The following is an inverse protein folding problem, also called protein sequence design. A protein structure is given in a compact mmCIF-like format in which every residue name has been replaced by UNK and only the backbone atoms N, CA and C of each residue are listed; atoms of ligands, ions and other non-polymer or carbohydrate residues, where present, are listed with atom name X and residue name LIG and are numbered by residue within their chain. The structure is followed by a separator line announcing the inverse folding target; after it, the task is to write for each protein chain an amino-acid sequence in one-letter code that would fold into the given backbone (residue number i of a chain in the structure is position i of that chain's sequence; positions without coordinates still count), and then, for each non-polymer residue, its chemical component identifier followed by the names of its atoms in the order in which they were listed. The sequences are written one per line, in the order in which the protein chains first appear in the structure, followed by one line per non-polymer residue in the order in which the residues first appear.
data_IF_004290211077
#
_entry.id   IF_004290211077
#
_cell.length_a   1.000
_cell.length_b   1.000
_cell.length_c   1.000
_cell.angle_alpha   90.00
_cell.angle_beta   90.00
_cell.angle_gamma   90.00
#
_symmetry.space_group_name_H-M   'P 1'
#
loop_
_entity.id
_entity.type
_entity.pdbx_description
1 polymer ?
#
# COMPACT_ATOMS: atom_id res chain seq x y z
N UNK A 1 -1.05 -3.60 -0.08
CA UNK A 1 0.05 -2.96 0.47
C UNK A 1 1.34 -3.81 -0.23
N UNK A 2 2.30 -2.90 -0.78
CA UNK A 2 3.13 -3.12 -1.44
C UNK A 2 4.61 -2.24 -0.98
N UNK A 3 5.47 -3.04 -0.55
CA UNK A 3 6.97 -2.72 0.17
C UNK A 3 7.86 -3.20 -0.98
N UNK A 4 8.51 -1.92 -1.11
CA UNK A 4 9.70 -1.76 -2.36
C UNK A 4 10.66 -0.56 -1.85
N UNK A 5 11.69 -1.16 -2.16
CA UNK A 5 13.02 -0.62 -1.83
C UNK A 5 13.21 0.67 -2.94
N UNK A 6 13.71 1.77 -1.98
CA UNK A 6 14.03 3.18 -2.87
C UNK A 6 15.69 2.87 -3.35
N UNK A 7 15.83 4.15 -4.23
CA UNK A 7 17.40 4.07 -4.95
C UNK A 7 18.09 4.27 -3.56
N UNK A 8 18.06 4.81 -2.47
CA UNK A 8 19.13 4.84 -1.54
C UNK A 8 19.20 3.63 -1.03
N UNK A 9 18.78 2.60 -1.00
CA UNK A 9 18.46 1.54 0.06
C UNK A 9 17.74 1.02 0.78
N UNK A 10 16.73 2.26 1.70
CA UNK A 10 15.71 2.22 2.24
C UNK A 10 14.53 1.34 1.53
N UNK A 11 13.79 0.93 2.62
CA UNK A 11 12.25 -0.06 2.16
C UNK A 11 11.04 0.92 2.68
N UNK A 12 10.10 1.26 1.93
CA UNK A 12 9.16 1.94 2.34
C UNK A 12 7.59 0.81 1.52
N UNK A 13 6.53 1.73 1.98
CA UNK A 13 5.43 0.78 1.88
C UNK A 13 4.46 1.92 0.88
N UNK A 14 3.80 1.06 -0.15
CA UNK A 14 2.69 2.05 -0.90
C UNK A 14 1.51 1.23 0.11
N UNK A 15 0.72 1.91 0.62
CA UNK A 15 -0.90 1.59 1.00
C UNK A 15 -1.92 2.05 0.20
N UNK A 16 -2.81 1.22 -0.52
CA UNK A 16 -4.15 1.92 -1.05
C UNK A 16 -4.44 0.85 -2.40
N UNK A 17 -5.83 0.59 -3.15
CA UNK A 17 -5.65 -0.08 -4.16
C UNK A 17 -4.78 -0.83 -5.18
N UNK A 18 -4.58 -1.66 -5.70
CA UNK A 18 -3.50 -2.15 -6.45
C UNK A 18 -4.89 -2.03 -8.36
N UNK A 19 -4.11 -1.00 -8.79
CA UNK A 19 -4.45 -0.66 -10.00
C UNK A 19 -4.24 -0.78 -11.19
N UNK A 20 -2.77 -1.49 -11.43
CA UNK A 20 -2.40 -1.88 -12.55
C UNK A 20 -0.97 -2.64 -12.38
N UNK A 21 -0.97 -3.94 -12.83
CA UNK A 21 0.37 -4.75 -12.66
C UNK A 21 0.71 -5.00 -14.17
N UNK A 22 1.82 -4.49 -14.55
CA UNK A 22 2.67 -4.67 -16.18
C UNK A 22 3.93 -5.23 -15.76
N UNK A 23 4.79 -5.79 -16.63
CA UNK A 23 5.87 -6.80 -16.37
C UNK A 23 7.00 -5.96 -15.91
N UNK A 24 7.26 -4.90 -15.57
CA UNK A 24 7.65 -4.15 -15.22
C UNK A 24 7.68 -2.82 -14.43
N UNK A 25 6.37 -2.83 -13.87
CA UNK A 25 5.84 -2.06 -13.28
C UNK A 25 4.17 -2.36 -12.67
N UNK A 26 4.75 -1.51 -11.46
CA UNK A 26 3.21 -1.88 -10.21
C UNK A 26 2.66 -0.29 -10.24
N UNK A 27 1.29 -0.48 -10.15
CA UNK A 27 0.53 1.27 -9.81
C UNK A 27 -0.25 0.88 -8.51
N UNK A 28 -0.40 1.58 -7.56
CA UNK A 28 -0.93 1.98 -6.42
C UNK A 28 -1.76 2.92 -6.41
N UNK A 29 -3.04 3.30 -6.19
CA UNK A 29 -3.62 4.76 -6.00
C UNK A 29 -3.64 4.59 -4.42
N UNK A 30 -2.52 5.31 -4.29
CA UNK A 30 -1.89 5.51 -2.57
C UNK A 30 -2.91 6.68 -2.00
N UNK A 31 -2.99 6.37 -0.48
CA UNK A 31 -3.68 7.78 0.67
C UNK A 31 -3.19 9.27 -0.23
N UNK A 32 -1.50 9.45 -0.44
CA UNK A 32 -1.46 10.59 -0.84
C UNK A 32 -1.24 10.71 -2.25
N UNK A 33 -1.80 9.97 -3.33
CA UNK A 33 -1.91 9.98 -4.44
C UNK A 33 -1.18 8.84 -5.17
N UNK A 34 -1.12 8.84 -6.23
CA UNK A 34 -0.88 7.13 -7.23
C UNK A 34 1.15 6.86 -7.25
N UNK A 35 1.30 6.07 -6.55
CA UNK A 35 2.42 5.81 -6.72
C UNK A 35 3.00 4.51 -8.14
N UNK A 36 3.77 4.74 -8.46
CA UNK A 36 4.42 4.13 -9.46
C UNK A 36 5.86 3.40 -9.17
N UNK A 37 5.64 1.85 -8.97
CA UNK A 37 6.59 0.76 -8.28
C UNK A 37 7.56 0.15 -9.22
N UNK A 38 8.91 -0.05 -10.22
CA UNK A 38 9.42 -0.46 -10.34
C UNK A 38 9.50 -2.17 -9.81
N UNK A 39 8.99 -3.13 -10.59
CA UNK A 39 8.30 -4.34 -10.63
C UNK A 39 9.44 -5.32 -9.40
N UNK A 40 11.06 -4.98 -10.08
CA UNK A 40 12.18 -5.38 -9.35
C UNK A 40 12.54 -5.04 -8.27
N UNK A 41 12.08 -4.24 -7.95
CA UNK A 41 12.38 -3.36 -6.59
C UNK A 41 11.30 -3.58 -5.22
N UNK A 42 10.30 -4.36 -5.65
CA UNK A 42 9.45 -5.20 -4.89
C UNK A 42 9.76 -6.06 -3.61
N UNK A 43 9.74 -6.19 -2.65
CA UNK A 43 10.31 -7.16 -1.59
C UNK A 43 9.15 -7.74 -1.11
N UNK A 44 7.75 -7.38 -1.20
CA UNK A 44 6.91 -8.25 -0.30
C UNK A 44 5.23 -7.37 -0.79
N UNK A 45 4.46 -8.20 -1.21
CA UNK A 45 3.36 -8.07 -1.35
C UNK A 45 2.08 -8.47 -0.59
N UNK A 46 0.96 -7.95 -0.31
CA UNK A 46 -0.24 -8.50 0.62
C UNK A 46 -1.31 -7.81 0.09
N UNK A 47 -2.63 -8.55 0.52
CA UNK A 47 -3.65 -7.80 0.27
C UNK A 47 -3.65 -6.96 1.85
N UNK A 48 -4.11 -6.04 2.10
CA UNK A 48 -4.69 -5.56 3.43
C UNK A 48 -6.41 -5.87 3.60
N UNK A 49 -6.92 -6.78 4.73
CA UNK A 49 -8.37 -6.57 4.96
C UNK A 49 -8.67 -5.65 5.32
N UNK A 50 -9.99 -5.37 5.10
CA UNK A 50 -10.40 -4.12 5.09
C UNK A 50 -10.35 -3.70 7.22
N UNK A 51 -10.25 -2.38 6.97
CA UNK A 51 -10.85 -1.93 8.70
C UNK A 51 -11.37 -2.92 9.81
N UNK A 52 -11.86 -3.10 10.67
CA UNK A 52 -12.50 -3.59 11.12
C UNK A 52 -13.53 -2.54 11.55
N UNK A 53 -15.16 -3.15 11.62
CA UNK A 53 -15.89 -2.32 12.67
C UNK A 53 -15.58 -0.76 13.31
N UNK A 54 -15.99 0.69 13.33
CA UNK A 54 -16.22 1.30 14.09
C UNK A 54 -16.65 0.96 15.87
N UNK A 55 -15.90 0.74 16.55
CA UNK A 55 -16.19 0.72 17.76
C UNK A 55 -17.39 1.77 18.34
N UNK A 56 -18.54 1.50 18.60
CA UNK A 56 -19.19 2.40 18.58
C UNK A 56 -18.83 2.68 20.64
N UNK A 57 -18.85 3.81 20.77
CA UNK A 57 -18.18 4.72 21.52
C UNK A 57 -19.61 5.41 22.53
N UNK A 58 -19.76 4.02 23.88
CA UNK A 58 -20.76 4.31 24.41
C UNK A 58 -20.76 5.56 24.85
N UNK A 59 -21.12 7.06 25.25
CA UNK A 59 -21.46 8.43 25.53
C UNK A 59 -21.73 7.52 26.93
N UNK A 60 -20.86 8.43 27.67
CA UNK A 60 -21.33 8.09 29.17
C UNK A 60 -22.33 9.47 29.90
N UNK A 61 -22.67 8.98 30.34
CA UNK A 61 -23.75 10.42 30.98
C UNK A 61 -23.30 10.77 32.48
#
# INVERSE_FOLDING_TARGET
MVRYVLPDGRATDALGPLVSVEADLVVVEGVRGTVRIPRGAIIAAKAVPPPPEPRRRLRRP
#
